data_IF_936590333513
#
_entry.id   IF_936590333513
#
_cell.length_a   1.000
_cell.length_b   1.000
_cell.length_c   1.000
_cell.angle_alpha   90.00
_cell.angle_beta   90.00
_cell.angle_gamma   90.00
#
_symmetry.space_group_name_H-M   'P 1'
#
loop_
_entity.id
_entity.type
_entity.pdbx_description
1 polymer ?
#
# COMPACT_ATOMS: atom_id res chain seq x y z
N UNK A 1 3.25 14.04 -19.11
CA UNK A 1 3.43 12.99 -18.19
C UNK A 1 4.41 13.48 -17.02
N UNK A 2 3.71 13.52 -15.94
CA UNK A 2 3.98 13.99 -15.12
C UNK A 2 4.27 12.54 -14.44
N UNK A 3 5.63 12.66 -13.81
CA UNK A 3 6.37 11.47 -12.91
C UNK A 3 5.85 11.06 -11.68
N UNK A 4 4.76 10.33 -11.84
CA UNK A 4 3.93 9.80 -10.63
C UNK A 4 4.98 9.47 -9.30
N UNK A 5 4.67 10.27 -8.14
CA UNK A 5 5.61 10.32 -7.17
C UNK A 5 5.18 9.05 -6.86
N UNK A 6 6.35 8.22 -6.75
CA UNK A 6 6.64 6.71 -6.37
C UNK A 6 6.56 6.79 -5.23
N UNK A 7 4.82 6.42 -4.69
CA UNK A 7 4.97 6.30 -2.75
C UNK A 7 5.87 4.99 -2.55
N UNK A 8 6.94 5.56 -1.92
CA UNK A 8 8.22 4.88 -1.68
C UNK A 8 7.21 3.67 -0.35
N UNK A 9 7.13 2.27 -1.05
CA UNK A 9 6.68 1.06 -0.28
C UNK A 9 7.17 0.91 1.01
N UNK A 10 6.75 1.19 2.20
CA UNK A 10 7.79 0.28 3.34
C UNK A 10 6.78 -0.80 3.55
N UNK A 11 7.13 -1.39 4.46
CA UNK A 11 7.46 -3.13 4.93
C UNK A 11 5.60 -3.29 5.65
N UNK A 12 5.21 -1.70 5.95
CA UNK A 12 3.55 -2.59 6.54
C UNK A 12 2.82 -2.19 5.67
N UNK A 13 2.98 -1.19 4.51
CA UNK A 13 1.96 -0.81 3.28
C UNK A 13 1.77 -2.03 2.32
N UNK A 14 3.28 -2.94 2.31
CA UNK A 14 3.67 -4.13 1.69
C UNK A 14 2.72 -5.36 1.88
N UNK A 15 2.61 -5.15 3.26
CA UNK A 15 2.43 -6.59 4.20
C UNK A 15 0.91 -6.69 3.79
N UNK A 16 0.59 -5.20 3.86
CA UNK A 16 -1.40 -4.41 3.83
C UNK A 16 -1.34 -5.14 2.43
N UNK A 17 -0.51 -4.88 1.25
CA UNK A 17 -1.56 -5.14 -0.20
C UNK A 17 -1.25 -6.17 -0.32
N UNK A 18 0.02 -7.28 0.48
CA UNK A 18 0.14 -8.64 -0.23
C UNK A 18 -1.07 -9.50 0.34
N UNK A 19 -1.79 -9.20 2.25
CA UNK A 19 -2.71 -9.91 2.70
C UNK A 19 -3.90 -9.45 1.63
N UNK A 20 -4.14 -7.98 1.46
CA UNK A 20 -5.35 -7.61 0.46
C UNK A 20 -5.30 -8.46 -0.96
N UNK A 21 -4.45 -8.60 -1.33
CA UNK A 21 -4.58 -9.18 -2.80
C UNK A 21 -5.13 -10.88 -2.58
N UNK A 22 -4.01 -11.57 -1.63
CA UNK A 22 -4.33 -12.59 -1.51
C UNK A 22 -6.05 -12.85 -0.61
N UNK A 23 -6.55 -11.85 -0.10
CA UNK A 23 -7.89 -12.52 0.03
C UNK A 23 -8.58 -11.92 -0.91
N UNK A 24 -8.36 -10.63 -1.97
CA UNK A 24 -9.35 -10.40 -3.07
C UNK A 24 -9.57 -11.41 -4.08
N UNK A 25 -8.16 -12.44 -4.28
CA UNK A 25 -8.09 -13.67 -4.99
C UNK A 25 -8.73 -15.19 -4.19
N UNK A 26 -8.53 -14.97 -3.15
CA UNK A 26 -9.15 -16.25 -2.59
C UNK A 26 -10.16 -16.44 -1.72
N UNK A 27 -11.08 -15.65 -1.45
CA UNK A 27 -12.46 -15.39 -0.76
C UNK A 27 -13.66 -15.79 -1.84
N UNK A 28 -14.25 -16.45 -0.95
CA UNK A 28 -15.61 -17.29 -1.83
C UNK A 28 -16.34 -15.69 -2.50
N UNK A 29 -16.64 -14.79 -1.73
CA UNK A 29 -16.72 -13.62 -2.75
C UNK A 29 -16.22 -12.96 -3.14
N UNK A 30 -16.66 -12.30 -4.30
CA UNK A 30 -15.62 -11.81 -5.21
C UNK A 30 -15.71 -9.88 -4.61
N UNK A 31 -16.58 -9.72 -4.45
CA UNK A 31 -16.26 -8.35 -3.35
C UNK A 31 -16.04 -8.32 -1.92
N UNK A 32 -14.92 -6.90 -1.63
CA UNK A 32 -14.75 -6.80 -0.21
C UNK A 32 -15.11 -5.35 -0.19
N UNK A 33 -15.39 -5.11 1.13
CA UNK A 33 -15.28 -3.97 1.95
C UNK A 33 -13.84 -3.06 2.27
N UNK A 34 -13.65 -1.95 2.51
CA UNK A 34 -12.46 -1.43 2.63
C UNK A 34 -12.24 -1.69 4.07
N UNK A 35 -13.33 -1.51 4.70
CA UNK A 35 -13.59 -1.72 6.30
C UNK A 35 -13.54 -2.97 6.45
N UNK A 36 -13.78 -4.21 5.74
CA UNK A 36 -13.58 -5.74 5.81
C UNK A 36 -12.63 -5.93 6.07
N UNK A 37 -11.60 -5.50 4.85
CA UNK A 37 -9.62 -5.58 5.24
C UNK A 37 -9.35 -5.27 6.33
N UNK A 38 -9.74 -4.24 6.99
CA UNK A 38 -9.47 -3.05 7.81
C UNK A 38 -9.34 -3.79 9.29
N UNK A 39 -10.56 -4.33 9.32
CA UNK A 39 -11.17 -4.76 10.63
C UNK A 39 -10.18 -6.57 10.80
N UNK A 40 -10.17 -6.79 9.63
CA UNK A 40 -9.18 -8.27 9.49
C UNK A 40 -7.56 -8.43 9.51
N UNK A 41 -7.14 -6.96 9.11
CA UNK A 41 -5.74 -6.52 9.39
C UNK A 41 -5.26 -5.85 10.60
N UNK A 42 -5.79 -5.41 11.24
CA UNK A 42 -6.07 -4.39 12.40
C UNK A 42 -5.51 -3.28 12.05
N UNK A 43 -5.78 -2.84 10.94
CA UNK A 43 -5.05 -1.22 10.40
C UNK A 43 -6.32 -0.39 9.94
N UNK A 44 -6.21 0.97 9.84
CA UNK A 44 -6.05 2.14 9.46
C UNK A 44 -7.29 1.84 8.37
N UNK A 45 -8.69 2.29 7.95
CA UNK A 45 -9.44 1.97 6.76
C UNK A 45 -8.79 2.98 5.45
N UNK A 46 -8.64 3.97 6.22
CA UNK A 46 -8.85 5.03 5.23
C UNK A 46 -6.96 4.73 4.40
N UNK A 47 -5.97 4.09 5.12
CA UNK A 47 -4.76 3.37 4.92
C UNK A 47 -4.78 2.17 3.62
N UNK A 48 -6.12 1.36 3.76
CA UNK A 48 -6.42 0.65 3.44
C UNK A 48 -6.98 1.02 1.78
N UNK A 49 -7.79 2.37 1.77
CA UNK A 49 -8.10 2.67 0.53
C UNK A 49 -7.28 3.73 -0.19
N UNK A 50 -6.16 4.05 0.74
CA UNK A 50 -5.11 4.60 -0.32
C UNK A 50 -4.48 3.42 -0.89
N UNK A 51 -4.13 2.63 -0.51
CA UNK A 51 -3.44 1.62 -0.69
C UNK A 51 -3.73 0.91 -2.30
N UNK A 52 -5.01 0.27 -2.05
CA UNK A 52 -5.75 -0.17 -3.16
C UNK A 52 -6.04 1.12 -4.88
N UNK A 53 -5.93 2.39 -4.21
CA UNK A 53 -5.97 3.62 -4.78
C UNK A 53 -4.75 3.55 -5.84
N UNK A 54 -3.49 3.22 -5.26
CA UNK A 54 -2.50 3.31 -5.81
C UNK A 54 -2.17 1.99 -6.90
N UNK A 55 -2.54 1.41 -6.90
CA UNK A 55 -2.63 -0.27 -7.44
C UNK A 55 -3.85 -0.39 -8.12
N UNK A 56 -3.83 0.33 -9.31
CA UNK A 56 -5.21 -0.10 -9.92
C UNK A 56 -4.92 -1.42 -10.79
N UNK A 57 -3.87 -1.74 -11.17
CA UNK A 57 -3.41 -3.00 -12.11
C UNK A 57 -4.08 -4.87 -11.32
N UNK A 58 -4.00 -4.72 -9.62
CA UNK A 58 -4.42 -5.50 -9.09
C UNK A 58 -5.95 -5.07 -8.53
N UNK A 59 -6.39 -4.04 -8.64
CA UNK A 59 -7.74 -3.18 -7.75
C UNK A 59 -8.93 -3.05 -8.57
N UNK A 60 -9.82 -3.51 -8.53
CA UNK A 60 -11.12 -2.89 -9.14
C UNK A 60 -11.73 -2.06 -8.34
N UNK A 61 -11.69 -0.67 -8.02
CA UNK A 61 -11.83 -0.16 -7.49
C UNK A 61 -13.86 0.37 -7.76
N UNK A 62 -14.83 0.63 -7.05
CA UNK A 62 -16.02 0.89 -7.52
C UNK A 62 -17.04 -0.37 -8.03
N UNK A 63 -17.61 -0.67 -7.51
CA UNK A 63 -18.71 -1.63 -8.24
C UNK A 63 -20.30 -0.86 -8.68
N UNK A 64 -20.70 -1.61 -9.73
CA UNK A 64 -21.45 -0.51 -10.16
C UNK A 64 -22.77 -0.69 -9.27
N UNK A 65 -23.60 -0.11 -9.56
CA UNK A 65 -24.81 -0.19 -8.17
C UNK A 65 -25.66 -1.33 -8.58
N UNK A 66 -25.61 -1.77 -9.54
CA UNK A 66 -26.41 -3.33 -9.62
C UNK A 66 -26.19 -4.30 -8.87
N UNK A 67 -24.47 -4.73 -9.10
CA UNK A 67 -23.94 -5.29 -8.21
C UNK A 67 -24.05 -5.17 -6.45
N UNK A 68 -23.65 -3.75 -6.47
CA UNK A 68 -23.83 -3.27 -4.79
C UNK A 68 -25.18 -3.73 -4.06
N UNK A 69 -26.20 -3.70 -5.39
CA UNK A 69 -27.62 -3.58 -4.44
C UNK A 69 -27.85 -5.11 -4.29
N UNK A 70 -27.30 -6.16 -4.99
CA UNK A 70 -27.40 -7.62 -5.14
C UNK A 70 -26.96 -8.18 -4.19
N UNK A 71 -25.46 -7.37 -3.40
CA UNK A 71 -24.82 -7.95 -2.26
C UNK A 71 -25.64 -7.46 -1.35
N UNK A 72 -26.45 -6.14 -1.11
CA UNK A 72 -26.93 -5.72 -0.29
C UNK A 72 -28.31 -7.08 0.22
N UNK A 73 -29.03 -7.01 -0.63
CA UNK A 73 -29.94 -7.59 -0.76
C UNK A 73 -29.55 -9.75 -0.53
N UNK A 74 -28.35 -9.82 -0.52
CA UNK A 74 -28.00 -11.39 -0.55
C UNK A 74 -27.27 -11.56 1.05
N UNK A 75 -26.65 -10.30 1.92
CA UNK A 75 -26.06 -9.88 3.38
C UNK A 75 -27.90 -10.05 4.30
N UNK A 76 -28.34 -9.28 3.61
CA UNK A 76 -29.91 -9.47 3.99
C UNK A 76 -30.58 -10.55 4.51
N UNK A 77 -30.71 -11.75 3.53
CA UNK A 77 -30.60 -13.00 3.87
C UNK A 77 -30.06 -14.09 4.72
N UNK A 78 -28.51 -13.29 5.17
CA UNK A 78 -27.69 -14.08 5.98
C UNK A 78 -26.66 -14.33 5.18
N UNK A 79 -26.81 -14.61 3.53
CA UNK A 79 -25.42 -15.30 2.86
C UNK A 79 -24.52 -13.99 2.24
N UNK A 80 -23.41 -14.37 2.29
CA UNK A 80 -22.34 -13.80 2.17
C UNK A 80 -22.16 -12.81 2.65
N UNK A 81 -22.51 -12.60 4.11
CA UNK A 81 -22.03 -11.72 5.31
C UNK A 81 -20.40 -11.42 5.44
N UNK A 82 -19.92 -9.90 5.22
CA UNK A 82 -18.50 -9.65 5.61
C UNK A 82 -18.47 -9.70 7.09
N UNK A 83 -17.31 -10.48 7.76
CA UNK A 83 -16.99 -10.96 8.99
C UNK A 83 -17.65 -9.51 10.28
N UNK A 84 -16.97 -8.62 9.64
CA UNK A 84 -17.28 -7.44 10.10
C UNK A 84 -19.06 -6.98 10.64
N UNK A 85 -19.51 -7.37 9.65
CA UNK A 85 -21.09 -7.17 9.92
C UNK A 85 -21.71 -8.19 10.24
N UNK A 86 -21.36 -9.70 10.19
CA UNK A 86 -22.10 -10.42 11.05
C UNK A 86 -21.36 -9.91 12.70
N UNK A 87 -20.34 -9.77 12.85
CA UNK A 87 -20.02 -9.40 14.30
C UNK A 87 -20.69 -8.25 14.97
N UNK A 88 -21.66 -7.72 14.08
CA UNK A 88 -22.70 -6.73 14.63
C UNK A 88 -23.87 -7.23 15.50
N UNK A 89 -23.98 -7.05 16.67
CA UNK A 89 -25.39 -7.92 17.67
C UNK A 89 -26.15 -7.66 17.33
N UNK A 90 -26.57 -6.74 17.09
CA UNK A 90 -28.32 -6.13 16.60
C UNK A 90 -28.55 -6.09 15.40
N UNK A 91 -29.58 -7.10 15.37
CA UNK A 91 -30.55 -7.06 13.60
C UNK A 91 -30.34 -5.39 13.13
N UNK A 92 -31.19 -4.36 13.87
CA UNK A 92 -31.64 -3.24 13.19
C UNK A 92 -30.32 -2.43 13.03
N UNK A 93 -29.32 -2.55 13.61
CA UNK A 93 -28.17 -2.22 13.69
C UNK A 93 -27.07 -2.80 11.94
N UNK A 94 -27.32 -4.10 12.05
CA UNK A 94 -26.35 -4.97 10.86
C UNK A 94 -27.34 -4.42 9.73
N UNK A 95 -28.63 -4.65 9.91
CA UNK A 95 -29.43 -4.07 8.29
C UNK A 95 -28.85 -2.73 8.18
N UNK A 96 -28.95 -1.57 8.64
CA UNK A 96 -28.58 -0.16 8.94
C UNK A 96 -27.37 -0.09 7.82
N UNK A 97 -26.17 -1.01 8.64
CA UNK A 97 -24.87 -1.20 8.36
C UNK A 97 -24.68 -1.41 6.88
N UNK A 98 -25.88 -2.93 6.33
CA UNK A 98 -25.94 -2.89 4.74
C UNK A 98 -26.58 -2.05 4.16
N UNK A 99 -27.37 -1.21 4.66
CA UNK A 99 -28.19 -0.09 4.04
C UNK A 99 -27.40 0.79 3.28
N UNK A 100 -26.61 1.25 4.92
CA UNK A 100 -24.97 2.60 4.46
C UNK A 100 -24.40 1.98 3.53
N UNK A 101 -23.88 0.79 2.80
CA UNK A 101 -22.78 0.37 1.95
C UNK A 101 -22.94 0.92 0.93
N UNK A 102 -21.78 1.53 -0.07
CA UNK A 102 -22.45 2.70 -1.17
C UNK A 102 -21.41 1.61 -1.97
N UNK A 103 -21.29 1.79 -3.34
CA UNK A 103 -19.98 1.38 -4.36
C UNK A 103 -19.13 1.88 -4.03
N UNK A 104 -18.56 3.07 -3.53
CA UNK A 104 -17.30 3.58 -3.37
C UNK A 104 -16.87 2.82 -2.00
N UNK A 105 -17.59 1.93 -0.86
CA UNK A 105 -16.90 1.33 0.36
C UNK A 105 -16.69 -0.22 -0.42
N UNK A 106 -16.81 -0.73 -1.77
CA UNK A 106 -16.60 -2.04 -2.20
C UNK A 106 -15.48 -1.84 -3.14
N UNK A 107 -14.69 -2.98 -3.17
CA UNK A 107 -13.65 -3.27 -4.17
C UNK A 107 -13.42 -4.68 -4.39
N UNK A 108 -12.85 -4.88 -5.42
CA UNK A 108 -12.68 -6.82 -5.95
C UNK A 108 -10.90 -6.53 -6.94
N UNK A 109 -10.89 -8.02 -6.78
CA UNK A 109 -9.15 -8.34 -7.93
C UNK A 109 -9.89 -7.84 -9.34
N UNK A 110 -8.99 -7.17 -10.00
CA UNK A 110 -9.40 -6.90 -11.50
C UNK A 110 -9.04 -7.97 -11.93
N UNK A 111 -9.67 -9.19 -12.10
CA UNK A 111 -9.84 -9.84 -12.15
C UNK A 111 -10.72 -10.86 -11.92
N UNK A 112 -11.72 -10.85 -11.29
CA UNK A 112 -13.01 -10.88 -10.92
C UNK A 112 -13.67 -10.17 -11.16
N UNK A 113 -14.45 -10.53 -12.01
CA UNK A 113 -15.24 -9.05 -12.88
C UNK A 113 -16.75 -9.35 -12.70
N UNK A 114 -16.85 -10.95 -12.48
CA UNK A 114 -18.22 -10.87 -12.79
C UNK A 114 -18.94 -10.95 -11.04
N UNK A 115 -20.13 -11.04 -11.08
CA UNK A 115 -21.18 -11.43 -9.66
C UNK A 115 -19.99 -12.67 -8.98
N UNK A 116 -20.42 -13.56 -9.56
CA UNK A 116 -19.89 -15.14 -9.30
C UNK A 116 -18.65 -15.31 -9.94
N UNK A 117 -17.55 -14.90 -10.18
CA UNK A 117 -16.42 -15.01 -9.98
C UNK A 117 -15.79 -16.02 -9.26
N UNK A 118 -15.47 -17.14 -9.22
CA UNK A 118 -14.86 -18.00 -8.63
C UNK A 118 -13.29 -17.31 -8.16
N UNK A 119 -12.60 -17.92 -7.33
CA UNK A 119 -11.48 -17.69 -6.48
C UNK A 119 -10.51 -17.69 -7.50
N UNK A 120 -9.91 -16.63 -7.85
CA UNK A 120 -8.88 -16.62 -8.89
C UNK A 120 -8.25 -17.97 -8.95
N UNK A 121 -7.29 -17.85 -10.14
CA UNK A 121 -6.31 -19.28 -10.57
C UNK A 121 -4.89 -19.08 -9.29
N UNK A 122 -4.62 -20.17 -9.48
CA UNK A 122 -3.36 -20.06 -8.57
C UNK A 122 -2.35 -19.15 -9.36
N UNK A 123 -2.15 -19.07 -10.63
CA UNK A 123 -1.16 -18.55 -11.45
C UNK A 123 -1.60 -16.53 -11.34
N UNK A 124 -3.03 -16.47 -11.56
CA UNK A 124 -2.93 -14.56 -10.93
C UNK A 124 -2.93 -14.60 -9.81
N UNK A 125 -3.00 -15.28 -8.63
CA UNK A 125 -2.53 -14.78 -7.48
C UNK A 125 -1.03 -14.57 -7.45
N UNK A 126 -0.11 -15.64 -8.05
CA UNK A 126 1.45 -16.01 -8.47
C UNK A 126 1.55 -14.55 -8.98
N UNK A 127 0.77 -14.26 -9.90
CA UNK A 127 1.39 -12.64 -11.04
C UNK A 127 1.20 -11.44 -10.00
N UNK A 128 0.17 -11.29 -9.43
CA UNK A 128 0.33 -10.51 -8.44
C UNK A 128 1.09 -9.85 -7.35
N UNK A 129 1.39 -11.07 -6.48
CA UNK A 129 2.57 -11.31 -5.79
C UNK A 129 4.17 -10.94 -6.74
N UNK A 130 4.26 -11.41 -7.58
CA UNK A 130 5.33 -11.00 -8.39
C UNK A 130 5.85 -9.50 -8.48
N UNK A 131 4.22 -9.39 -9.35
CA UNK A 131 4.21 -7.63 -8.98
C UNK A 131 4.63 -7.03 -7.70
N UNK A 132 3.81 -7.25 -6.67
CA UNK A 132 4.20 -6.38 -5.43
C UNK A 132 5.72 -6.59 -5.40
N UNK A 133 5.77 -7.92 -5.11
CA UNK A 133 7.65 -7.70 -4.95
C UNK A 133 8.34 -6.76 -6.47
N UNK A 134 8.16 -7.19 -7.15
CA UNK A 134 9.09 -5.82 -8.36
C UNK A 134 8.85 -4.59 -7.58
N UNK A 135 7.55 -4.05 -7.50
CA UNK A 135 7.42 -2.70 -7.09
C UNK A 135 8.23 -2.46 -6.17
N UNK A 136 8.45 -3.61 -4.71
CA UNK A 136 9.10 -3.15 -3.40
C UNK A 136 10.37 -3.36 -3.67
N UNK A 137 10.84 -4.43 -5.04
CA UNK A 137 12.43 -3.95 -4.66
C UNK A 137 13.04 -2.95 -5.40
N UNK A 138 12.22 -2.74 -6.69
CA UNK A 138 12.31 -0.75 -7.50
C UNK A 138 12.43 0.11 -6.21
N UNK A 139 11.73 -0.01 -5.50
CA UNK A 139 11.22 0.84 -4.45
C UNK A 139 12.59 1.06 -3.11
N UNK A 140 13.56 0.06 -2.79
CA UNK A 140 14.14 -0.59 -2.36
C UNK A 140 15.63 -0.14 -2.81
N UNK A 141 15.72 -0.35 -4.31
CA UNK A 141 16.98 0.22 -5.20
C UNK A 141 16.76 1.72 -5.38
N UNK A 142 15.26 2.13 -5.50
CA UNK A 142 15.47 3.72 -5.61
C UNK A 142 16.67 4.31 -4.24
N UNK A 143 15.84 3.57 -3.12
CA UNK A 143 16.18 4.44 -1.43
C UNK A 143 17.33 3.77 -1.23
N UNK A 144 18.23 2.73 -1.85
CA UNK A 144 19.79 2.41 -1.51
C UNK A 144 20.32 4.20 -2.81
N UNK A 145 20.03 3.92 -3.69
CA UNK A 145 20.78 4.73 -4.74
C UNK A 145 20.68 6.77 -4.08
N UNK A 146 19.42 6.57 -3.06
CA UNK A 146 18.92 7.85 -2.58
C UNK A 146 19.98 7.87 -1.51
N UNK A 147 20.52 6.91 -0.59
CA UNK A 147 21.30 7.11 0.18
C UNK A 147 22.67 6.90 -0.15
N UNK A 148 23.24 5.98 -1.12
CA UNK A 148 24.79 5.67 -1.54
C UNK A 148 25.10 7.57 -2.16
N UNK A 149 24.11 8.51 -2.64
CA UNK A 149 24.26 9.25 -3.70
C UNK A 149 24.27 10.72 -2.52
N UNK A 150 23.62 10.46 -1.06
CA UNK A 150 23.87 11.52 0.05
C UNK A 150 24.91 10.86 0.57
N UNK A 151 25.38 9.75 1.04
CA UNK A 151 26.83 9.05 1.58
C UNK A 151 27.94 9.75 0.91
N UNK A 152 27.84 9.79 -0.52
CA UNK A 152 29.10 10.56 -1.10
C UNK A 152 29.30 12.07 -1.05
N UNK A 153 27.67 12.40 -1.22
CA UNK A 153 28.11 14.20 -0.74
C UNK A 153 28.40 14.41 0.58
N UNK A 154 28.05 13.56 1.38
CA UNK A 154 28.61 13.85 2.80
C UNK A 154 30.17 13.31 2.57
N UNK A 155 30.54 12.36 2.42
CA UNK A 155 32.30 11.90 2.09
C UNK A 155 32.62 13.18 1.72
N UNK A 156 32.47 13.73 0.15
CA UNK A 156 32.97 14.74 -0.11
C UNK A 156 33.23 16.43 0.55
N UNK A 157 31.60 16.81 1.73
CA UNK A 157 32.18 17.29 2.17
C UNK A 157 32.98 17.67 2.82
N UNK A 158 32.89 16.23 4.01
CA UNK A 158 33.96 15.80 4.82
C UNK A 158 35.29 16.17 4.55
N UNK A 159 35.69 15.76 3.13
CA UNK A 159 36.88 15.57 3.09
C UNK A 159 37.30 16.93 2.47
N UNK A 160 37.17 17.75 1.86
CA UNK A 160 37.09 18.97 1.33
C UNK A 160 37.00 20.31 2.67
N UNK A 161 36.22 19.93 4.08
CA UNK A 161 36.63 20.39 5.60
C UNK A 161 37.64 19.96 6.08
N UNK A 162 38.13 18.89 6.26
CA UNK A 162 39.33 18.17 6.18
C UNK A 162 40.94 19.13 5.83
N UNK A 163 40.49 18.89 4.07
CA UNK A 163 41.23 19.64 3.90
C UNK A 163 41.70 21.02 3.85
N UNK A 164 40.41 21.93 3.91
CA UNK A 164 40.85 23.38 4.52
C UNK A 164 41.35 23.37 5.68
N UNK A 165 40.71 23.06 6.77
CA UNK A 165 41.27 23.06 8.02
C UNK A 165 42.68 22.58 8.01
N UNK A 166 43.32 21.46 7.32
CA UNK A 166 44.88 21.35 7.07
C UNK A 166 45.54 22.66 6.60
N UNK A 167 44.81 23.23 5.55
CA UNK A 167 45.92 24.14 5.21
C UNK A 167 45.18 25.22 5.92
N UNK A 168 44.33 25.88 6.49
CA UNK A 168 44.61 26.48 7.66
C UNK A 168 45.13 26.78 8.64
N UNK A 169 45.80 25.53 9.45
CA UNK A 169 46.55 24.72 10.58
C UNK A 169 48.20 25.04 9.67
N UNK A 170 48.43 24.99 8.32
CA UNK A 170 49.76 24.96 7.70
C UNK A 170 49.81 25.79 7.90
N UNK A 171 48.98 27.46 7.30
CA UNK A 171 49.44 28.82 7.47
C UNK A 171 49.52 29.25 8.61
N UNK A 172 48.95 29.00 9.68
CA UNK A 172 49.09 29.35 10.92
C UNK A 172 50.41 28.81 11.41
N UNK A 173 50.69 27.64 11.37
CA UNK A 173 51.69 27.34 11.51
C UNK A 173 53.29 27.92 10.96
N UNK A 174 53.39 28.34 9.43
CA UNK A 174 54.28 29.64 8.88
C UNK A 174 54.01 31.10 9.49
N UNK A 175 53.02 31.42 9.99
CA UNK A 175 53.25 32.51 10.63
C UNK A 175 53.75 32.56 11.82
N UNK A 176 53.26 31.80 12.52
CA UNK A 176 54.24 31.82 14.01
C UNK A 176 55.53 31.42 14.29
N UNK A 177 56.20 30.76 12.96
CA UNK A 177 57.48 30.57 13.05
C UNK A 177 58.11 31.83 12.19
N UNK A 178 57.72 31.95 11.30
CA UNK A 178 58.27 33.40 10.95
C UNK A 178 58.56 34.69 11.61
N UNK A 179 57.46 34.71 12.51
CA UNK A 179 57.62 35.84 13.72
C UNK A 179 58.77 35.48 15.61
N UNK A 180 59.50 34.86 15.03
CA UNK A 180 60.77 34.62 15.95
C UNK A 180 61.91 34.96 15.41
#
# INVERSE_FOLDING_TARGET
MTAKQTHLLNLEDYRILVATWIMSCNDQIPMMTYKGIAKRLDVNEQKVISLIKEYPELFRQRTPNSITQFWKDQMKTGNLLPAWIRDIDTNIEREKAIQELTSDDIFRSQFRTKRDSPASEMEILKWGLEYLKSMRDINNDQLKERRDVRNQATTLIITAISSFLGLLISIASLVVNSGK
#
